data_IF_113263502819
#
_entry.id   IF_113263502819
#
_cell.length_a   1.000
_cell.length_b   1.000
_cell.length_c   1.000
_cell.angle_alpha   90.00
_cell.angle_beta   90.00
_cell.angle_gamma   90.00
#
_symmetry.space_group_name_H-M   'P 1'
#
loop_
_entity.id
_entity.type
_entity.pdbx_description
1 polymer ?
#
# COMPACT_ATOMS: atom_id res chain seq x y z
N UNK A 1 16.61 14.92 -11.59
CA UNK A 1 15.62 15.21 -12.55
C UNK A 1 14.51 16.53 -11.69
N UNK A 2 14.01 17.89 -12.51
CA UNK A 2 13.34 18.60 -11.96
C UNK A 2 12.36 18.09 -10.75
N UNK A 3 11.86 17.03 -10.67
CA UNK A 3 10.98 16.60 -9.76
C UNK A 3 11.29 16.16 -8.65
N UNK A 4 12.49 15.32 -9.00
CA UNK A 4 13.06 15.20 -7.59
C UNK A 4 13.88 15.96 -7.20
N UNK A 5 14.48 17.20 -7.55
CA UNK A 5 14.75 18.80 -6.86
C UNK A 5 13.67 18.76 -5.89
N UNK A 6 12.40 19.30 -6.48
CA UNK A 6 11.11 19.87 -5.82
C UNK A 6 11.08 18.89 -4.86
N UNK A 7 10.83 17.38 -4.96
CA UNK A 7 10.81 16.70 -3.68
C UNK A 7 11.78 17.27 -2.23
N UNK A 8 12.77 16.98 -2.81
CA UNK A 8 13.91 17.57 -1.86
C UNK A 8 13.81 18.62 -1.34
N UNK A 9 13.42 20.18 -1.74
CA UNK A 9 12.98 21.08 -1.43
C UNK A 9 11.69 20.64 -0.19
N UNK A 10 10.55 19.57 -0.81
CA UNK A 10 10.03 19.50 0.35
C UNK A 10 10.25 18.34 1.84
N UNK A 11 11.63 18.06 1.55
CA UNK A 11 12.18 17.34 2.38
C UNK A 11 12.12 16.15 1.92
N UNK A 12 11.42 15.57 1.00
CA UNK A 12 11.74 14.38 0.81
C UNK A 12 13.05 13.80 -0.11
N UNK A 13 14.09 13.20 0.63
CA UNK A 13 15.46 13.08 0.24
C UNK A 13 15.51 12.00 -0.67
N UNK A 14 15.42 11.55 -1.92
CA UNK A 14 15.46 10.51 -2.97
C UNK A 14 16.49 9.92 -3.11
N UNK A 15 17.01 8.78 -3.49
CA UNK A 15 18.30 7.79 -3.24
C UNK A 15 18.97 8.37 -4.38
N UNK A 16 18.77 9.03 -5.69
CA UNK A 16 19.47 9.52 -7.06
C UNK A 16 20.34 10.90 -6.04
N UNK A 17 19.80 11.51 -4.94
CA UNK A 17 20.45 12.88 -4.44
C UNK A 17 20.92 12.21 -3.05
N UNK A 18 21.24 10.90 -2.74
CA UNK A 18 21.75 10.33 -1.52
C UNK A 18 21.04 10.33 -0.19
N UNK A 19 19.61 10.21 -0.90
CA UNK A 19 18.55 9.83 0.38
C UNK A 19 18.53 8.29 0.51
N UNK A 20 17.13 7.91 1.01
CA UNK A 20 16.58 6.24 1.23
C UNK A 20 15.29 6.66 0.75
N UNK A 21 14.79 7.48 -0.21
CA UNK A 21 13.65 6.98 -0.63
C UNK A 21 14.11 6.85 -2.04
N UNK A 22 13.17 5.40 -2.42
CA UNK A 22 13.79 5.02 -4.04
C UNK A 22 12.62 5.70 -4.81
N UNK A 23 13.32 6.37 -6.58
CA UNK A 23 12.49 6.77 -6.82
C UNK A 23 12.75 6.14 -8.44
N UNK A 24 11.07 5.58 -9.34
CA UNK A 24 10.70 4.73 -10.22
C UNK A 24 10.41 5.82 -11.29
N UNK A 25 11.01 6.14 -12.41
CA UNK A 25 10.19 6.79 -13.56
C UNK A 25 9.89 5.68 -14.28
N UNK A 26 8.35 6.09 -14.63
CA UNK A 26 7.49 5.19 -15.19
C UNK A 26 6.83 6.12 -16.50
N UNK A 27 5.85 5.25 -16.94
CA UNK A 27 5.27 5.57 -18.03
C UNK A 27 3.72 4.33 -17.89
N UNK A 28 2.75 4.97 -17.72
CA UNK A 28 1.83 3.96 -17.23
C UNK A 28 1.00 3.54 -18.86
N UNK A 29 0.96 4.89 -19.75
CA UNK A 29 0.57 4.29 -21.14
C UNK A 29 1.46 3.57 -21.88
N UNK A 30 2.62 3.52 -21.34
CA UNK A 30 3.70 2.61 -22.64
C UNK A 30 3.84 1.70 -21.94
N UNK A 31 3.89 1.28 -20.52
CA UNK A 31 3.95 0.52 -19.69
C UNK A 31 5.43 0.00 -19.38
N UNK A 32 6.13 1.36 -19.46
CA UNK A 32 7.74 1.66 -18.96
C UNK A 32 8.22 1.49 -17.48
N UNK A 33 9.08 0.97 -17.48
CA UNK A 33 8.93 0.25 -15.81
C UNK A 33 8.36 -0.24 -14.84
N UNK A 34 7.07 -0.60 -15.22
CA UNK A 34 6.30 -1.46 -14.15
C UNK A 34 6.67 -1.94 -13.56
N UNK A 35 8.04 -3.28 -14.34
CA UNK A 35 8.28 -4.27 -13.40
C UNK A 35 9.41 -3.97 -12.52
N UNK A 36 10.15 -2.39 -12.62
CA UNK A 36 10.96 -2.28 -12.02
C UNK A 36 10.30 -1.66 -10.76
N UNK A 37 9.53 -0.97 -10.77
CA UNK A 37 8.48 -0.18 -9.68
C UNK A 37 7.74 -1.38 -8.99
N UNK A 38 7.61 -2.56 -9.51
CA UNK A 38 6.99 -3.62 -8.85
C UNK A 38 7.93 -4.17 -7.75
N UNK A 39 9.29 -4.17 -8.63
CA UNK A 39 10.53 -4.60 -7.31
C UNK A 39 10.76 -4.46 -6.25
N UNK A 40 10.69 -2.53 -6.80
CA UNK A 40 11.45 -1.65 -5.87
C UNK A 40 9.99 -1.66 -4.72
N UNK A 41 9.11 -1.89 -4.94
CA UNK A 41 8.25 -1.95 -3.52
C UNK A 41 8.32 -3.54 -2.71
N UNK A 42 8.34 -4.40 -3.97
CA UNK A 42 9.44 -5.86 -3.06
C UNK A 42 10.47 -5.45 -2.15
N UNK A 43 11.40 -5.24 -2.42
CA UNK A 43 12.15 -5.06 -2.11
C UNK A 43 12.38 -4.16 -0.67
N UNK A 44 11.62 -2.76 -0.99
CA UNK A 44 11.01 -1.84 0.22
C UNK A 44 10.49 -3.20 1.31
N UNK A 45 9.13 -3.62 1.55
CA UNK A 45 9.05 -4.27 2.03
C UNK A 45 9.69 -5.41 2.75
N UNK A 46 10.40 -5.77 2.14
CA UNK A 46 11.56 -7.14 2.74
C UNK A 46 12.30 -6.68 3.92
N UNK A 47 12.98 -5.06 3.52
CA UNK A 47 13.50 -4.39 4.71
C UNK A 47 12.43 -3.88 6.04
N UNK A 48 11.42 -3.82 6.00
CA UNK A 48 10.10 -3.05 6.17
C UNK A 48 9.93 -4.25 7.33
N UNK A 49 10.33 -5.48 6.87
CA UNK A 49 10.00 -7.20 7.34
C UNK A 49 8.63 -6.62 7.87
N UNK A 50 7.53 -6.66 7.23
CA UNK A 50 6.22 -6.65 7.88
C UNK A 50 5.80 -8.06 8.22
N UNK A 51 5.17 -8.00 9.50
CA UNK A 51 4.59 -9.09 9.52
C UNK A 51 2.99 -9.09 9.61
N UNK A 52 1.83 -9.88 10.36
CA UNK A 52 0.49 -9.90 10.42
C UNK A 52 0.46 -11.70 11.80
N UNK A 53 -0.55 -11.02 12.33
CA UNK A 53 -1.19 -12.58 13.24
C UNK A 53 -2.38 -12.82 12.67
N UNK A 54 -2.37 -14.08 12.02
CA UNK A 54 -3.35 -14.54 11.62
C UNK A 54 -4.47 -15.21 12.48
N UNK A 55 -4.05 -15.71 13.61
CA UNK A 55 -4.68 -16.88 14.81
C UNK A 55 -4.96 -15.55 16.04
N UNK A 56 -4.84 -14.37 16.04
CA UNK A 56 -5.51 -13.52 17.07
C UNK A 56 -7.12 -13.05 16.57
N UNK A 57 -7.79 -12.06 17.57
CA UNK A 57 -8.68 -11.79 16.93
C UNK A 57 -8.62 -10.37 15.59
N UNK A 58 -9.83 -10.59 14.64
CA UNK A 58 -9.77 -9.47 13.71
C UNK A 58 -9.80 -8.12 14.09
N UNK A 59 -8.75 -7.04 13.39
CA UNK A 59 -8.77 -6.10 13.79
C UNK A 59 -8.71 -5.42 11.95
N UNK A 60 -9.22 -4.44 11.60
CA UNK A 60 -9.05 -3.87 10.37
C UNK A 60 -9.54 -2.19 10.69
N UNK A 61 -9.66 -1.81 9.63
CA UNK A 61 -10.13 -0.27 9.37
C UNK A 61 -11.03 -0.32 8.36
N UNK A 62 -11.82 0.36 8.40
CA UNK A 62 -13.42 0.93 6.99
C UNK A 62 -12.68 1.22 6.17
N UNK A 63 -12.79 1.35 4.70
CA UNK A 63 -11.92 2.37 3.81
C UNK A 63 -13.42 2.80 3.33
N UNK A 64 -14.23 2.24 3.24
CA UNK A 64 -16.15 2.59 2.44
C UNK A 64 -16.91 1.75 3.06
N UNK A 65 -18.20 2.81 2.66
CA UNK A 65 -19.45 1.98 3.18
C UNK A 65 -20.53 2.50 2.07
N UNK A 66 -21.28 1.29 1.66
CA UNK A 66 -22.05 1.42 0.74
C UNK A 66 -23.61 0.54 1.29
N UNK A 67 -24.75 1.25 0.12
CA UNK A 67 -26.11 0.42 0.70
C UNK A 67 -25.99 -0.25 -0.80
N UNK A 68 -26.32 -1.75 -0.68
CA UNK A 68 -26.88 -2.08 -2.02
C UNK A 68 -28.12 -2.54 -1.69
N UNK A 69 -29.10 -2.13 -3.11
CA UNK A 69 -30.28 -2.86 -2.78
C UNK A 69 -30.21 -4.45 -3.41
N UNK A 70 -30.84 -5.52 -2.22
CA UNK A 70 -30.63 -6.85 -2.14
C UNK A 70 -29.53 -7.12 -1.58
N UNK A 71 -28.87 -6.69 -1.36
CA UNK A 71 -27.73 -7.21 -0.33
C UNK A 71 -27.36 -6.02 1.16
N UNK A 72 -28.02 -5.09 1.62
CA UNK A 72 -28.13 -3.78 2.53
C UNK A 72 -27.12 -3.88 2.86
N UNK A 73 -26.56 -3.27 3.82
CA UNK A 73 -24.92 -2.26 4.27
C UNK A 73 -24.36 -3.45 4.14
N UNK A 74 -23.22 -2.91 2.98
CA UNK A 74 -21.43 -3.19 2.79
C UNK A 74 -20.59 -2.62 3.07
N UNK A 75 -19.43 -2.53 3.85
CA UNK A 75 -18.36 -1.77 4.15
C UNK A 75 -17.17 -2.94 3.32
N UNK A 76 -15.92 -2.52 2.80
CA UNK A 76 -14.90 -2.20 2.41
C UNK A 76 -13.76 -2.09 3.75
N UNK A 77 -12.99 -2.95 3.92
CA UNK A 77 -12.42 -3.54 5.30
C UNK A 77 -10.99 -3.77 4.95
N UNK A 78 -10.08 -2.86 5.37
CA UNK A 78 -8.61 -3.49 5.21
C UNK A 78 -8.45 -4.06 6.69
N UNK A 79 -7.83 -5.21 6.33
CA UNK A 79 -7.72 -6.12 7.70
C UNK A 79 -6.29 -6.46 8.02
N UNK A 80 -6.11 -5.85 9.44
CA UNK A 80 -4.52 -5.69 9.90
C UNK A 80 -3.53 -6.67 10.51
N UNK A 81 -4.96 -7.47 11.55
CA UNK A 81 -4.82 -8.80 12.22
C UNK A 81 -6.18 -9.58 12.36
N UNK A 82 -5.30 -10.68 12.50
CA UNK A 82 -6.55 -11.70 11.95
C UNK A 82 -7.09 -12.41 11.09
N UNK A 83 -7.76 -12.95 10.98
CA UNK A 83 -8.43 -14.04 10.01
C UNK A 83 -10.23 -13.57 10.29
N UNK A 84 -10.75 -13.20 9.33
CA UNK A 84 -12.17 -13.09 9.75
C UNK A 84 -12.85 -13.92 8.55
N UNK A 85 -13.81 -14.56 9.29
CA UNK A 85 -14.48 -16.09 8.25
C UNK A 85 -16.20 -15.46 8.53
N UNK A 86 -16.99 -16.62 7.74
CA UNK A 86 -17.95 -16.20 7.26
C UNK A 86 -19.06 -16.91 9.05
N UNK A 87 -19.91 -16.04 10.02
CA UNK A 87 -20.33 -16.46 10.74
C UNK A 87 -19.27 -16.02 12.00
N UNK A 88 -18.60 -15.08 11.90
CA UNK A 88 -18.02 -13.98 12.93
C UNK A 88 -17.99 -13.15 13.16
N UNK A 89 -18.14 -12.76 14.72
CA UNK A 89 -19.32 -11.68 14.87
C UNK A 89 -18.00 -10.44 15.29
N UNK A 90 -17.99 -9.56 14.40
CA UNK A 90 -17.41 -7.74 14.25
C UNK A 90 -18.05 -6.82 15.43
#
# INVERSE_FOLDING_TARGET
PRTERMLAEEGIQVENLGGDIPSVNISALKGTNLKELVETIVALAEVMELKGDPKGPVEGVVLEVSTQVGRGKLATVLIQRGTLRKGSVL
#
